data_IF_358124550146
#
_entry.id   IF_358124550146
#
_cell.length_a   1.000
_cell.length_b   1.000
_cell.length_c   1.000
_cell.angle_alpha   90.00
_cell.angle_beta   90.00
_cell.angle_gamma   90.00
#
_symmetry.space_group_name_H-M   'P 1'
#
loop_
_entity.id
_entity.type
_entity.pdbx_description
1 polymer ?
#
# COMPACT_ATOMS: atom_id res chain seq x y z
N UNK A 1 -47.40 85.66 -3.94
CA UNK A 1 -46.13 85.47 -2.94
C UNK A 1 -46.44 84.45 -2.17
N UNK A 2 -44.81 83.17 -1.71
CA UNK A 2 -44.54 82.33 -1.49
C UNK A 2 -45.18 80.86 -1.65
N UNK A 3 -44.58 79.77 -2.04
CA UNK A 3 -42.92 79.47 -1.97
C UNK A 3 -42.53 78.18 -2.65
N UNK A 4 -41.21 78.21 -3.52
CA UNK A 4 -40.85 76.64 -3.91
C UNK A 4 -40.44 75.83 -2.85
N UNK A 5 -40.68 74.93 -2.05
CA UNK A 5 -40.24 74.08 -1.31
C UNK A 5 -39.19 73.37 -1.82
N UNK A 6 -37.96 73.74 -2.22
CA UNK A 6 -36.86 73.19 -2.78
C UNK A 6 -36.28 71.77 -1.79
N UNK A 7 -36.73 70.79 -1.90
CA UNK A 7 -36.09 70.14 -1.00
C UNK A 7 -34.87 69.65 -1.37
N UNK A 8 -33.75 70.36 -0.61
CA UNK A 8 -32.17 69.49 -0.87
C UNK A 8 -31.95 68.59 -0.19
N UNK A 9 -31.52 67.24 -1.36
CA UNK A 9 -31.70 65.73 -0.81
C UNK A 9 -29.76 66.13 -0.64
N UNK A 10 -29.26 66.13 0.82
CA UNK A 10 -27.90 66.39 1.21
C UNK A 10 -27.73 64.62 0.98
N UNK A 11 -27.33 64.33 -0.40
CA UNK A 11 -26.22 63.15 -0.83
C UNK A 11 -25.19 62.61 0.38
N UNK A 12 -25.42 62.61 1.46
CA UNK A 12 -23.84 62.28 2.11
C UNK A 12 -22.75 61.28 1.42
N UNK A 13 -22.13 61.86 0.40
CA UNK A 13 -21.06 60.64 0.16
C UNK A 13 -20.32 59.88 0.84
N UNK A 14 -20.64 59.09 1.66
CA UNK A 14 -19.73 58.18 2.26
C UNK A 14 -18.51 58.09 1.18
N UNK A 15 -17.24 58.84 1.59
CA UNK A 15 -15.94 57.98 0.62
C UNK A 15 -15.32 56.82 1.34
N UNK A 16 -15.43 55.66 0.05
CA UNK A 16 -15.25 54.60 0.53
C UNK A 16 -13.70 54.76 0.58
N UNK A 17 -13.23 54.64 1.59
CA UNK A 17 -11.86 54.42 2.12
C UNK A 17 -11.39 53.56 1.58
N UNK A 18 -9.99 54.16 0.14
CA UNK A 18 -9.54 52.71 -0.46
C UNK A 18 -8.92 52.20 0.19
N UNK A 19 -8.87 51.05 1.20
CA UNK A 19 -7.78 50.46 1.84
C UNK A 19 -6.66 49.98 0.97
N UNK A 20 -5.52 50.60 0.88
CA UNK A 20 -4.49 50.13 0.22
C UNK A 20 -3.18 49.46 0.79
N UNK A 21 -3.12 48.45 1.18
CA UNK A 21 -2.23 47.76 1.82
C UNK A 21 -1.12 48.37 1.46
N UNK A 22 -0.17 48.83 2.64
CA UNK A 22 0.90 49.68 2.60
C UNK A 22 1.95 48.77 1.62
N UNK A 23 2.29 47.65 1.89
CA UNK A 23 3.21 46.75 1.39
C UNK A 23 2.92 45.60 0.54
N UNK A 24 2.81 45.08 -0.35
CA UNK A 24 2.68 44.06 -1.14
C UNK A 24 2.87 42.70 -0.52
N UNK A 25 1.80 41.49 0.03
CA UNK A 25 2.31 41.10 0.98
C UNK A 25 3.01 40.15 0.05
N UNK A 26 4.31 40.03 1.57
CA UNK A 26 5.50 39.08 1.09
C UNK A 26 4.92 37.89 0.32
N UNK A 27 5.58 37.40 -0.44
CA UNK A 27 4.98 36.22 -1.09
C UNK A 27 5.13 35.13 -0.24
N UNK A 28 4.04 34.17 -0.12
CA UNK A 28 4.17 33.02 1.15
C UNK A 28 4.52 31.67 0.04
N UNK A 29 5.60 31.66 0.58
CA UNK A 29 6.52 29.96 0.43
C UNK A 29 6.64 28.97 1.13
N UNK A 30 6.20 27.61 1.07
CA UNK A 30 6.37 27.07 2.05
C UNK A 30 7.87 26.17 2.00
N UNK A 31 8.31 26.47 2.67
CA UNK A 31 9.41 25.22 2.50
C UNK A 31 9.61 23.76 3.53
N UNK A 32 9.88 22.98 2.92
CA UNK A 32 9.95 21.23 3.28
C UNK A 32 11.30 20.59 2.76
N UNK A 33 12.07 20.16 4.02
CA UNK A 33 12.93 19.33 3.09
C UNK A 33 13.66 20.04 2.99
N UNK A 34 14.15 21.49 2.69
CA UNK A 34 15.00 22.17 2.04
C UNK A 34 14.50 22.98 0.27
N UNK A 35 13.23 22.07 0.18
CA UNK A 35 12.87 22.74 -1.32
C UNK A 35 11.77 23.33 -0.45
N UNK A 36 10.97 24.80 -1.84
CA UNK A 36 10.62 25.38 -1.78
C UNK A 36 8.76 25.58 -2.73
N UNK A 37 7.92 25.54 -1.70
CA UNK A 37 6.82 25.48 -3.03
C UNK A 37 5.38 26.21 -2.21
N UNK A 38 5.04 26.90 -3.61
CA UNK A 38 4.16 27.45 -3.75
C UNK A 38 2.99 27.29 -3.06
N UNK A 39 1.80 28.71 -2.80
CA UNK A 39 0.85 28.37 -2.23
C UNK A 39 -0.15 27.60 -3.08
N UNK A 40 -0.78 26.34 -2.44
CA UNK A 40 -1.49 25.15 -3.46
C UNK A 40 -0.97 24.18 -4.01
N UNK A 41 0.70 24.33 -4.19
CA UNK A 41 1.08 23.49 -4.75
C UNK A 41 1.37 22.22 -3.91
N UNK A 42 0.53 20.70 -4.56
CA UNK A 42 0.72 19.55 -4.13
C UNK A 42 1.62 18.70 -4.42
N UNK A 43 2.44 17.96 -3.42
CA UNK A 43 4.11 17.19 -3.75
C UNK A 43 3.95 16.07 -2.55
N UNK A 44 5.11 14.64 -2.64
CA UNK A 44 4.80 14.12 -2.50
C UNK A 44 5.88 14.48 -1.21
N UNK A 45 5.31 13.64 0.08
CA UNK A 45 6.03 13.36 1.42
C UNK A 45 7.31 12.91 1.22
N UNK A 46 7.48 12.20 0.41
CA UNK A 46 9.25 11.39 0.14
C UNK A 46 8.69 10.16 1.24
N UNK A 47 7.95 9.72 1.74
CA UNK A 47 7.41 8.00 2.22
C UNK A 47 6.75 7.15 1.26
N UNK A 48 6.64 7.32 -0.46
CA UNK A 48 5.63 6.72 -1.14
C UNK A 48 4.03 7.15 -1.41
N UNK A 49 4.03 7.48 -0.07
CA UNK A 49 2.49 7.33 -0.08
C UNK A 49 1.35 8.48 0.61
N UNK A 50 2.18 9.21 0.93
CA UNK A 50 1.90 10.72 1.79
C UNK A 50 1.94 11.86 0.47
N UNK A 51 0.82 12.74 0.33
CA UNK A 51 1.56 14.03 -0.26
C UNK A 51 0.77 15.00 0.40
N UNK A 52 1.48 16.33 0.39
CA UNK A 52 1.75 17.02 1.34
C UNK A 52 1.30 18.69 0.25
N UNK A 53 1.07 20.19 0.96
CA UNK A 53 0.10 20.78 -0.10
C UNK A 53 1.05 21.74 1.35
N UNK A 54 1.59 23.01 0.49
CA UNK A 54 1.22 24.73 0.85
C UNK A 54 0.37 25.28 1.07
N UNK A 55 -0.01 25.71 2.21
CA UNK A 55 -1.02 26.57 3.09
C UNK A 55 -0.93 28.03 2.56
N UNK A 56 -1.69 28.50 2.78
CA UNK A 56 -1.82 29.82 2.64
C UNK A 56 -1.04 31.10 3.43
N UNK A 57 -0.64 30.24 5.02
CA UNK A 57 -0.12 30.79 5.90
C UNK A 57 1.26 30.36 5.77
N UNK A 58 1.75 29.63 5.00
CA UNK A 58 3.18 29.38 4.71
C UNK A 58 3.21 28.00 5.26
N UNK A 59 2.38 27.07 6.13
CA UNK A 59 2.61 25.91 6.64
C UNK A 59 2.48 24.85 5.54
N UNK A 60 3.25 23.53 5.74
CA UNK A 60 2.70 22.66 5.06
C UNK A 60 2.30 21.54 5.75
N UNK A 61 1.24 21.08 4.93
CA UNK A 61 0.03 20.07 5.31
C UNK A 61 -0.32 19.00 4.44
N UNK A 62 0.56 17.91 5.38
CA UNK A 62 0.10 16.98 4.50
C UNK A 62 -0.49 15.73 5.65
N UNK A 63 -0.72 14.50 4.26
CA UNK A 63 -1.67 13.37 4.75
C UNK A 63 -0.75 12.43 5.94
N UNK A 64 -1.59 11.93 7.19
CA UNK A 64 -0.69 10.63 7.47
C UNK A 64 -1.12 9.39 7.33
N UNK A 65 -1.10 8.75 6.36
CA UNK A 65 -1.41 7.66 5.56
C UNK A 65 -0.58 6.16 6.47
N UNK A 66 -0.92 5.72 7.15
CA UNK A 66 0.06 4.21 6.32
C UNK A 66 -0.07 4.05 5.61
N UNK A 67 2.01 4.03 5.34
CA UNK A 67 2.29 3.17 4.01
C UNK A 67 2.89 1.68 3.33
N UNK A 68 3.23 1.62 4.68
CA UNK A 68 3.61 0.34 4.26
C UNK A 68 3.29 -0.57 5.68
N UNK A 69 3.43 -2.35 5.57
CA UNK A 69 3.47 -3.24 6.80
C UNK A 69 4.91 -3.41 6.71
N UNK A 70 5.41 -3.73 7.78
CA UNK A 70 6.59 -4.68 7.97
C UNK A 70 6.34 -6.42 8.13
N UNK A 71 6.52 -7.25 7.29
CA UNK A 71 6.60 -8.32 7.22
C UNK A 71 7.42 -9.69 7.17
N UNK A 72 8.18 -10.55 7.52
CA UNK A 72 8.95 -11.18 7.46
C UNK A 72 10.17 -10.30 7.34
N UNK A 73 10.42 -9.17 7.61
CA UNK A 73 11.38 -8.38 7.68
C UNK A 73 11.72 -7.37 6.51
N UNK A 74 10.54 -7.22 5.61
CA UNK A 74 10.40 -6.61 4.28
C UNK A 74 9.39 -6.09 4.50
N UNK A 75 9.37 -4.73 3.61
CA UNK A 75 8.12 -3.61 3.89
C UNK A 75 7.92 -3.98 2.46
N UNK A 76 6.11 -3.92 3.25
CA UNK A 76 5.09 -4.57 2.22
C UNK A 76 3.96 -3.04 1.88
N UNK A 77 3.75 -3.13 0.60
CA UNK A 77 2.89 -1.61 0.29
C UNK A 77 1.41 -1.70 0.64
N UNK A 78 0.93 -1.14 1.41
CA UNK A 78 -0.83 -0.99 1.29
C UNK A 78 -1.26 -1.57 0.38
N UNK A 79 -2.43 -2.27 0.54
CA UNK A 79 -2.86 -3.05 -0.40
C UNK A 79 -2.42 -4.28 -1.19
N UNK A 80 -0.98 -4.15 -0.92
CA UNK A 80 0.17 -5.44 -1.62
C UNK A 80 -0.68 -7.09 -1.13
N UNK A 81 -0.35 -7.72 -1.78
CA UNK A 81 -0.57 -9.62 -1.11
C UNK A 81 0.68 -9.91 -1.32
N UNK A 82 1.56 -10.77 -0.26
CA UNK A 82 2.57 -11.47 -0.48
C UNK A 82 2.33 -13.27 0.07
N UNK A 83 3.45 -13.76 -0.47
CA UNK A 83 2.90 -15.42 -0.09
C UNK A 83 3.27 -15.30 1.26
N UNK A 84 2.90 -16.22 1.67
CA UNK A 84 3.06 -16.19 3.61
C UNK A 84 4.15 -17.39 3.59
N UNK A 85 4.59 -18.19 2.59
CA UNK A 85 5.74 -18.99 2.70
C UNK A 85 5.10 -20.41 3.04
N UNK A 86 3.75 -21.11 2.73
CA UNK A 86 3.41 -22.39 3.02
C UNK A 86 2.68 -22.53 1.96
N UNK A 87 3.25 -21.94 0.69
CA UNK A 87 2.86 -22.36 -0.30
C UNK A 87 1.32 -22.06 -1.06
N UNK A 88 0.72 -22.22 0.04
CA UNK A 88 -0.96 -22.18 -0.16
C UNK A 88 -1.27 -20.63 -0.09
N UNK A 89 -1.10 -20.28 1.03
CA UNK A 89 -1.78 -18.95 1.98
C UNK A 89 -0.79 -17.70 1.62
N UNK A 90 -1.61 -16.23 1.52
CA UNK A 90 -1.25 -15.42 1.41
C UNK A 90 -1.68 -14.42 2.56
N UNK A 91 -0.83 -13.29 2.53
CA UNK A 91 -1.03 -12.30 3.34
C UNK A 91 -0.91 -10.95 2.32
N UNK A 92 -1.75 -10.13 3.19
CA UNK A 92 -2.37 -8.53 2.81
C UNK A 92 -1.75 -7.30 3.81
N UNK A 93 -0.78 -6.29 3.45
CA UNK A 93 -0.88 -4.90 4.32
C UNK A 93 -2.11 -3.99 3.90
N UNK A 94 -2.62 -3.79 5.39
CA UNK A 94 -4.11 -3.22 5.84
C UNK A 94 -3.75 -1.82 5.87
N UNK A 95 -4.47 -0.76 5.35
CA UNK A 95 -4.87 0.32 5.84
C UNK A 95 -4.02 0.83 7.32
N UNK A 96 -4.33 -0.09 8.45
CA UNK A 96 -4.03 0.00 9.62
C UNK A 96 -2.24 -0.48 9.63
N UNK A 97 -1.56 -0.31 9.11
CA UNK A 97 -0.43 -1.39 9.09
C UNK A 97 -0.44 -2.58 9.53
N UNK A 98 -1.45 -3.13 9.61
CA UNK A 98 -1.20 -4.54 10.28
C UNK A 98 -1.25 -5.56 8.55
N UNK A 99 -0.31 -6.89 8.86
CA UNK A 99 -1.06 -7.42 7.93
C UNK A 99 -1.94 -8.54 8.15
N UNK A 100 -2.61 -9.01 7.34
CA UNK A 100 -3.89 -10.33 7.42
C UNK A 100 -3.41 -11.39 6.62
N UNK A 101 -3.40 -12.58 6.61
CA UNK A 101 -3.09 -13.92 6.47
C UNK A 101 -3.98 -14.64 6.10
N UNK A 102 -4.58 -14.85 5.20
CA UNK A 102 -5.27 -16.42 4.90
C UNK A 102 -4.61 -17.78 5.65
N UNK A 103 -5.25 -18.74 6.35
CA UNK A 103 -5.07 -19.51 7.08
C UNK A 103 -6.01 -20.99 6.46
N UNK A 104 -5.93 -21.31 5.28
CA UNK A 104 -5.98 -22.12 4.77
C UNK A 104 -5.36 -23.36 5.21
N UNK A 105 -5.90 -24.81 5.25
CA UNK A 105 -5.07 -25.89 5.50
C UNK A 105 -4.39 -25.93 4.34
N UNK A 106 -3.32 -26.10 3.91
CA UNK A 106 -2.49 -26.15 2.61
C UNK A 106 -2.76 -28.03 2.14
N UNK A 107 -3.25 -27.99 1.06
CA UNK A 107 -2.93 -29.48 0.18
C UNK A 107 -1.56 -29.75 -0.20
N UNK A 108 -0.86 -30.45 0.51
CA UNK A 108 0.55 -30.65 0.25
C UNK A 108 0.85 -31.48 -1.71
N UNK A 109 -0.71 -32.39 -1.83
CA UNK A 109 -0.42 -33.06 -2.93
C UNK A 109 -0.91 -31.96 -3.99
N UNK A 110 -1.51 -30.69 -3.95
CA UNK A 110 -1.71 -29.75 -5.17
C UNK A 110 -0.29 -28.83 -5.24
N UNK A 111 0.48 -28.69 -4.17
CA UNK A 111 1.87 -28.10 -4.51
C UNK A 111 2.72 -28.18 -5.49
N UNK A 112 2.87 -27.54 -6.40
CA UNK A 112 3.88 -27.93 -7.52
C UNK A 112 5.08 -28.75 -7.03
N UNK A 113 5.30 -29.58 -8.16
CA UNK A 113 7.14 -29.70 -8.24
C UNK A 113 8.17 -28.86 -7.75
N UNK A 114 8.97 -29.51 -6.27
CA UNK A 114 9.46 -28.37 -5.81
C UNK A 114 11.08 -27.57 -6.94
N UNK A 115 10.65 -26.89 -7.05
CA UNK A 115 12.19 -26.09 -7.61
C UNK A 115 13.11 -25.41 -7.19
N UNK A 116 14.01 -26.66 -6.71
CA UNK A 116 14.74 -26.86 -5.90
C UNK A 116 16.55 -27.48 -6.76
N UNK A 117 17.28 -27.39 -6.96
CA UNK A 117 18.65 -28.02 -7.22
C UNK A 117 18.82 -28.75 -6.00
N UNK A 118 19.59 -30.04 -6.24
CA UNK A 118 20.25 -30.92 -5.41
C UNK A 118 20.82 -31.98 -5.59
N UNK A 119 21.05 -33.39 -4.78
CA UNK A 119 21.81 -34.21 -5.10
C UNK A 119 20.47 -35.59 -4.26
N UNK A 120 19.67 -35.09 -3.49
CA UNK A 120 18.89 -35.97 -2.58
C UNK A 120 17.96 -36.80 -3.72
N UNK A 121 17.69 -38.14 -4.13
CA UNK A 121 16.85 -38.74 -4.20
C UNK A 121 15.17 -38.58 -3.61
N UNK A 122 14.28 -37.60 -4.08
CA UNK A 122 12.93 -37.36 -3.54
C UNK A 122 12.01 -37.96 -4.58
N UNK A 123 10.82 -37.72 -4.03
CA UNK A 123 9.46 -38.05 -4.37
C UNK A 123 8.27 -36.62 -4.46
N UNK A 124 7.61 -36.65 -5.93
CA UNK A 124 6.66 -35.38 -5.23
C UNK A 124 5.67 -35.83 -5.83
N UNK A 125 4.38 -35.71 -5.45
CA UNK A 125 2.95 -35.85 -6.23
C UNK A 125 2.73 -35.00 -7.66
N UNK A 126 2.47 -35.98 -9.49
CA UNK A 126 2.42 -35.49 -10.06
C UNK A 126 0.73 -35.28 -10.09
N UNK A 127 0.21 -34.42 -10.03
CA UNK A 127 -1.32 -34.08 -10.34
C UNK A 127 -1.91 -34.50 -11.84
N UNK A 128 -1.14 -34.45 -12.98
CA UNK A 128 -0.91 -34.62 -13.93
C UNK A 128 -1.13 -36.30 -14.32
N UNK A 129 -0.27 -36.79 -13.66
CA UNK A 129 0.12 -38.34 -13.75
C UNK A 129 -1.03 -39.29 -12.69
N UNK A 130 -1.22 -38.60 -11.60
CA UNK A 130 -1.71 -39.20 -10.40
C UNK A 130 -1.35 -39.95 -9.83
N UNK A 131 0.46 -39.73 -9.73
CA UNK A 131 1.31 -40.82 -9.19
C UNK A 131 2.81 -39.83 -8.95
N UNK A 132 3.03 -40.15 -7.75
CA UNK A 132 4.44 -40.15 -7.07
C UNK A 132 5.60 -40.68 -8.16
N UNK A 133 5.92 -39.01 -8.55
CA UNK A 133 7.66 -39.18 -9.22
C UNK A 133 8.19 -39.16 -8.73
N UNK A 134 9.37 -39.50 -9.30
CA UNK A 134 10.76 -39.10 -8.84
C UNK A 134 12.02 -38.24 -8.77
N UNK A 135 12.38 -37.48 -8.18
CA UNK A 135 12.84 -36.33 -8.93
C UNK A 135 14.50 -36.28 -8.29
N UNK A 136 15.57 -35.55 -8.39
CA UNK A 136 16.66 -35.52 -7.97
C UNK A 136 16.69 -34.02 -7.46
N UNK A 137 16.70 -33.09 -6.37
CA UNK A 137 16.43 -32.36 -5.85
C UNK A 137 16.87 -32.19 -4.45
N UNK A 138 16.60 -30.72 -3.68
CA UNK A 138 17.34 -30.48 -2.14
C UNK A 138 16.08 -31.43 -1.00
N UNK A 139 17.05 -30.74 0.46
CA UNK A 139 15.69 -31.23 1.57
C UNK A 139 14.85 -29.74 1.56
N UNK A 140 13.67 -30.62 1.87
CA UNK A 140 12.47 -29.32 1.81
C UNK A 140 11.11 -30.10 2.52
N UNK A 141 10.41 -29.28 2.51
CA UNK A 141 8.43 -29.78 3.05
C UNK A 141 8.03 -29.56 1.73
N UNK A 142 6.88 -29.58 1.69
CA UNK A 142 5.72 -29.01 0.71
C UNK A 142 5.53 -30.95 -0.13
N UNK A 143 5.24 -30.57 -1.21
CA UNK A 143 5.52 -31.52 -2.23
C UNK A 143 6.57 -32.18 -2.10
N UNK A 144 7.29 -32.66 -1.46
CA UNK A 144 9.13 -33.61 -1.24
C UNK A 144 9.11 -34.35 -0.38
N UNK A 145 9.29 -35.17 -0.96
CA UNK A 145 8.90 -36.69 0.09
C UNK A 145 10.21 -37.40 -0.02
N UNK A 146 11.28 -38.11 0.83
CA UNK A 146 11.93 -38.77 1.30
C UNK A 146 11.78 -40.28 0.24
N UNK A 147 10.75 -40.75 0.00
CA UNK A 147 10.14 -42.10 -0.87
C UNK A 147 8.77 -41.65 -1.31
N UNK A 148 9.04 -42.97 -2.05
CA UNK A 148 7.55 -43.32 -2.41
C UNK A 148 6.85 -43.69 -1.76
N UNK A 149 6.82 -44.40 -1.11
CA UNK A 149 5.40 -44.85 -0.15
C UNK A 149 5.32 -43.50 0.75
N UNK A 150 6.39 -42.92 1.07
CA UNK A 150 5.38 -41.49 1.85
C UNK A 150 4.78 -40.77 0.79
N UNK A 151 5.44 -40.73 -0.38
CA UNK A 151 4.27 -39.24 -0.96
C UNK A 151 3.11 -40.35 -1.41
N UNK A 152 3.54 -42.08 -1.68
CA UNK A 152 2.45 -42.23 -2.18
C UNK A 152 1.06 -42.33 -0.55
N UNK A 153 1.78 -42.48 0.28
CA UNK A 153 0.58 -42.89 1.56
C UNK A 153 -0.27 -40.96 1.72
N UNK A 154 0.36 -39.97 1.62
CA UNK A 154 0.10 -38.43 1.59
C UNK A 154 -0.91 -37.98 0.88
N UNK A 155 -0.57 -38.72 -0.55
CA UNK A 155 -1.34 -38.15 -1.98
C UNK A 155 -2.22 -39.20 -2.61
N UNK A 156 -1.86 -40.78 -3.07
CA UNK A 156 -2.87 -41.18 -3.12
C UNK A 156 -3.94 -41.94 -2.04
N UNK A 157 -5.02 -41.48 -3.02
CA UNK A 157 -6.32 -41.68 -2.27
C UNK A 157 -6.41 -43.52 -2.22
N UNK A 158 -5.92 -43.69 -3.27
CA UNK A 158 -6.07 -45.54 -2.55
C UNK A 158 -4.97 -46.00 -2.08
N UNK A 159 -4.26 -45.45 -1.56
CA UNK A 159 -3.35 -46.01 -0.47
C UNK A 159 -3.83 -46.42 0.79
N UNK A 160 -5.25 -46.02 1.12
CA UNK A 160 -5.90 -46.50 2.06
C UNK A 160 -7.32 -47.07 2.29
N UNK A 161 -7.55 -48.18 1.15
CA UNK A 161 -8.34 -49.03 1.14
C UNK A 161 -8.46 -50.67 0.98
#
# INVERSE_FOLDING_TARGET
>A
MLGKLVVLILVASACASQYKPKYPKKPVVCSYKGQKYDVGQKFPAGDDCNTCTCKPNGRVDCSDKTCFCKFNGKKVKVGETVPKGDNCNSCTCKPNGRVSCTDKKCDVCAEPKPNCEGYFKRWYYNSYSNKCEQFTGCKGKGNNFNSKNACDRECNKSYGK
#
